data_IF_610291581561
#
_entry.id   IF_610291581561
#
_cell.length_a   1.000
_cell.length_b   1.000
_cell.length_c   1.000
_cell.angle_alpha   90.00
_cell.angle_beta   90.00
_cell.angle_gamma   90.00
#
_symmetry.space_group_name_H-M   'P 1'
#
loop_
_entity.id
_entity.type
_entity.pdbx_description
1 polymer ?
#
# COMPACT_ATOMS: atom_id res chain seq x y z
N UNK A 1 -8.50 -35.85 13.52
CA UNK A 1 -9.40 -34.15 13.06
C UNK A 1 -10.75 -34.45 11.88
N UNK A 2 -11.70 -33.72 12.43
CA UNK A 2 -12.88 -34.05 11.09
C UNK A 2 -12.23 -33.67 10.39
N UNK A 3 -12.95 -34.18 9.07
CA UNK A 3 -13.04 -34.33 7.67
C UNK A 3 -13.65 -32.47 7.85
N UNK A 4 -12.84 -31.25 6.94
CA UNK A 4 -13.66 -30.14 6.71
C UNK A 4 -14.62 -30.55 5.63
N UNK A 5 -15.91 -30.40 5.68
CA UNK A 5 -17.04 -30.23 5.03
C UNK A 5 -16.66 -29.33 4.13
N UNK A 6 -16.04 -29.50 2.83
CA UNK A 6 -16.02 -28.39 1.88
C UNK A 6 -17.54 -28.04 1.15
N UNK A 7 -18.10 -26.86 1.62
CA UNK A 7 -19.52 -26.70 0.90
C UNK A 7 -18.66 -26.38 -1.01
N UNK A 8 -19.15 -27.19 -1.55
CA UNK A 8 -18.64 -26.56 -3.25
C UNK A 8 -19.64 -25.51 -3.62
N UNK A 9 -20.67 -25.81 -3.16
CA UNK A 9 -21.56 -24.70 -3.57
C UNK A 9 -21.17 -22.83 -4.02
N UNK A 10 -20.06 -23.11 -3.02
CA UNK A 10 -19.55 -21.57 -2.45
C UNK A 10 -18.53 -21.33 -2.86
N UNK A 11 -17.80 -22.55 -3.74
CA UNK A 11 -16.30 -22.34 -4.39
C UNK A 11 -16.82 -21.96 -5.79
N UNK A 12 -16.74 -20.54 -6.51
CA UNK A 12 -17.21 -20.40 -7.93
C UNK A 12 -15.81 -21.02 -8.58
N UNK A 13 -15.67 -22.48 -9.67
CA UNK A 13 -15.15 -22.79 -10.49
C UNK A 13 -13.74 -22.08 -10.65
N UNK A 14 -14.25 -20.18 -10.72
CA UNK A 14 -12.78 -19.71 -11.27
C UNK A 14 -11.90 -18.91 -10.17
N UNK A 15 -12.36 -19.58 -8.69
CA UNK A 15 -11.81 -19.60 -7.62
C UNK A 15 -10.70 -20.98 -6.81
N UNK A 16 -10.55 -21.55 -8.65
CA UNK A 16 -9.89 -23.17 -8.35
C UNK A 16 -8.74 -22.72 -9.33
N UNK A 17 -8.49 -21.47 -10.58
CA UNK A 17 -7.83 -21.36 -11.27
C UNK A 17 -7.25 -20.04 -11.17
N UNK A 18 -6.04 -20.12 -11.03
CA UNK A 18 -5.33 -18.46 -11.29
C UNK A 18 -5.77 -17.47 -12.30
N UNK A 19 -5.78 -16.43 -11.40
CA UNK A 19 -6.62 -15.73 -13.37
C UNK A 19 -5.39 -15.63 -14.27
N UNK A 20 -5.93 -15.18 -15.33
CA UNK A 20 -5.47 -15.45 -16.50
C UNK A 20 -4.70 -13.81 -16.76
N UNK A 21 -3.51 -13.92 -17.28
CA UNK A 21 -2.56 -12.92 -17.92
C UNK A 21 -3.35 -12.06 -18.26
N UNK A 22 -3.06 -10.48 -17.78
CA UNK A 22 -3.77 -8.86 -18.18
C UNK A 22 -5.67 -9.44 -18.45
N UNK A 23 -5.77 -10.19 -17.43
CA UNK A 23 -7.16 -10.50 -17.08
C UNK A 23 -7.59 -8.98 -16.12
N UNK A 24 -8.82 -8.88 -15.67
CA UNK A 24 -9.44 -7.62 -14.82
C UNK A 24 -9.14 -8.02 -13.61
N UNK A 25 -9.52 -9.66 -13.29
CA UNK A 25 -8.93 -10.07 -11.93
C UNK A 25 -7.45 -9.98 -11.69
N UNK A 26 -6.70 -10.10 -12.92
CA UNK A 26 -5.20 -10.25 -12.51
C UNK A 26 -4.66 -9.01 -12.05
N UNK A 27 -5.25 -7.95 -12.06
CA UNK A 27 -5.03 -6.92 -11.22
C UNK A 27 -5.18 -6.40 -10.05
N UNK A 28 -6.50 -6.93 -9.32
CA UNK A 28 -6.42 -6.56 -7.93
C UNK A 28 -6.61 -7.73 -7.22
N UNK A 29 -6.26 -7.70 -5.57
CA UNK A 29 -5.33 -8.83 -4.96
C UNK A 29 -5.96 -8.88 -3.74
N UNK A 30 -6.38 -9.18 -3.28
CA UNK A 30 -6.24 -9.21 -1.14
C UNK A 30 -5.66 -10.71 -0.88
N UNK A 31 -4.79 -10.61 -0.41
CA UNK A 31 -3.76 -12.53 0.14
C UNK A 31 -3.40 -12.89 -0.95
N UNK A 32 -2.76 -13.62 -1.06
CA UNK A 32 -2.46 -14.77 -2.44
C UNK A 32 -3.51 -14.97 -3.13
N UNK A 33 -2.92 -14.69 -4.26
CA UNK A 33 -4.01 -15.03 -5.05
C UNK A 33 -4.11 -16.44 -5.77
N UNK A 34 -3.13 -17.66 -5.02
CA UNK A 34 -3.60 -19.01 -5.18
C UNK A 34 -3.98 -19.66 -3.56
N UNK A 35 -3.92 -18.38 -2.99
CA UNK A 35 -4.92 -18.95 -1.76
C UNK A 35 -6.30 -18.49 -1.81
N UNK A 36 -7.19 -19.67 -1.46
CA UNK A 36 -8.86 -19.68 -1.48
C UNK A 36 -9.42 -19.45 -0.22
N UNK A 37 -9.92 -18.82 0.31
CA UNK A 37 -10.42 -18.74 1.49
C UNK A 37 -12.05 -18.95 0.93
N UNK A 38 -12.33 -19.76 1.97
CA UNK A 38 -13.93 -20.06 2.13
C UNK A 38 -14.63 -19.68 3.21
N UNK A 39 -15.84 -19.57 3.53
CA UNK A 39 -16.57 -19.17 4.73
C UNK A 39 -16.39 -21.01 5.52
N UNK A 40 -15.95 -20.72 6.86
CA UNK A 40 -16.55 -22.46 7.64
C UNK A 40 -17.95 -22.17 7.69
N UNK A 41 -18.48 -23.87 8.43
CA UNK A 41 -20.07 -24.17 8.25
C UNK A 41 -20.53 -23.47 8.83
N UNK A 42 -19.73 -22.60 10.41
CA UNK A 42 -20.65 -21.59 10.88
C UNK A 42 -21.17 -20.20 10.49
N UNK A 43 -19.98 -19.63 9.96
CA UNK A 43 -20.46 -18.36 9.08
C UNK A 43 -21.75 -19.07 7.90
N UNK A 44 -21.18 -20.04 7.29
CA UNK A 44 -21.90 -20.14 6.06
C UNK A 44 -23.23 -20.25 6.49
N UNK A 45 -23.96 -20.95 8.16
CA UNK A 45 -24.93 -21.03 8.63
C UNK A 45 -25.71 -19.38 9.05
N UNK A 46 -24.51 -18.73 9.68
CA UNK A 46 -24.65 -17.66 9.73
C UNK A 46 -25.07 -16.64 8.78
N UNK A 47 -24.56 -16.45 7.92
CA UNK A 47 -24.72 -15.75 7.11
C UNK A 47 -26.17 -15.96 5.90
N UNK A 48 -26.24 -17.51 5.80
CA UNK A 48 -27.81 -17.77 5.49
C UNK A 48 -29.19 -17.01 6.97
N UNK A 49 -28.80 -17.27 7.86
CA UNK A 49 -29.96 -17.18 9.45
C UNK A 49 -29.98 -15.71 9.18
N UNK A 50 -28.81 -15.12 9.32
CA UNK A 50 -28.98 -13.56 9.38
C UNK A 50 -28.83 -12.44 8.17
N UNK A 51 -28.85 -13.01 7.33
CA UNK A 51 -28.63 -12.35 6.41
C UNK A 51 -29.84 -12.42 4.69
N UNK A 52 -30.30 -13.38 5.33
CA UNK A 52 -31.87 -14.07 4.68
C UNK A 52 -31.10 -14.89 2.90
N UNK A 53 -30.08 -15.32 3.21
CA UNK A 53 -29.55 -16.07 1.95
C UNK A 53 -29.94 -17.16 1.88
N UNK A 54 -30.02 -17.42 1.07
CA UNK A 54 -30.57 -18.95 -0.04
C UNK A 54 -29.58 -19.70 -0.63
N UNK A 55 -29.68 -21.03 -0.92
CA UNK A 55 -29.03 -21.68 -1.68
C UNK A 55 -28.70 -20.74 -2.85
N UNK A 56 -29.47 -20.51 -3.72
CA UNK A 56 -29.38 -19.84 -5.12
C UNK A 56 -28.67 -18.54 -5.10
N UNK A 57 -28.62 -18.27 -3.92
CA UNK A 57 -27.66 -16.70 -3.84
C UNK A 57 -26.21 -17.03 -3.80
N UNK A 58 -26.08 -18.24 -3.26
CA UNK A 58 -24.60 -19.05 -3.48
C UNK A 58 -24.07 -19.40 -5.05
N UNK A 59 -25.03 -19.81 -5.52
CA UNK A 59 -25.44 -20.33 -7.01
C UNK A 59 -24.94 -19.44 -7.56
N UNK A 60 -25.71 -17.94 -7.54
CA UNK A 60 -25.90 -17.02 -8.49
C UNK A 60 -24.00 -16.70 -8.71
N UNK A 61 -23.42 -17.40 -10.36
CA UNK A 61 -22.57 -16.95 -10.98
C UNK A 61 -22.62 -15.33 -11.20
N UNK A 62 -21.31 -14.63 -10.57
CA UNK A 62 -21.39 -13.32 -10.59
C UNK A 62 -19.94 -12.67 -11.99
N UNK A 63 -19.62 -11.93 -12.55
CA UNK A 63 -18.99 -11.94 -13.24
C UNK A 63 -17.37 -11.92 -12.61
N UNK A 64 -16.83 -12.83 -13.17
CA UNK A 64 -15.29 -13.61 -12.64
C UNK A 64 -13.88 -12.71 -13.06
N UNK A 65 -14.00 -11.96 -13.83
CA UNK A 65 -13.08 -11.05 -13.82
C UNK A 65 -12.01 -11.60 -15.07
N UNK A 66 -11.86 -12.86 -15.84
CA UNK A 66 -11.35 -13.63 -16.44
C UNK A 66 -11.19 -12.89 -17.83
N UNK A 67 -11.51 -12.07 -18.27
CA UNK A 67 -11.72 -11.31 -19.93
C UNK A 67 -10.30 -10.72 -19.70
N UNK A 68 -9.85 -10.68 -21.03
CA UNK A 68 -8.89 -9.40 -20.84
C UNK A 68 -9.22 -8.18 -21.01
N UNK A 69 -8.22 -7.14 -19.88
CA UNK A 69 -8.56 -6.08 -20.22
C UNK A 69 -8.48 -5.17 -21.76
N UNK A 70 -9.57 -4.25 -22.61
CA UNK A 70 -9.41 -3.55 -23.55
C UNK A 70 -7.79 -2.78 -23.84
N UNK A 71 -7.43 -2.99 -24.81
CA UNK A 71 -6.52 -1.81 -24.97
C UNK A 71 -7.56 -0.78 -25.17
N UNK A 72 -7.98 -0.45 -25.94
CA UNK A 72 -8.90 0.58 -25.64
C UNK A 72 -9.78 0.99 -24.44
N UNK A 73 -9.88 1.71 -23.35
CA UNK A 73 -10.73 1.96 -22.19
C UNK A 73 -11.83 3.21 -22.24
N UNK A 74 -12.74 3.19 -21.35
CA UNK A 74 -13.25 4.66 -21.62
C UNK A 74 -12.71 5.93 -21.70
N UNK A 75 -11.95 6.32 -20.77
CA UNK A 75 -10.81 7.42 -20.47
C UNK A 75 -9.79 7.30 -21.90
N UNK A 76 -9.54 7.87 -23.33
CA UNK A 76 -8.62 8.01 -24.29
C UNK A 76 -6.98 8.12 -23.69
N UNK A 77 -6.20 7.21 -24.81
CA UNK A 77 -4.87 7.52 -23.98
C UNK A 77 -4.40 9.19 -24.08
N UNK A 78 -3.17 9.44 -23.55
CA UNK A 78 -2.79 10.63 -23.84
C UNK A 78 -2.24 10.68 -25.32
N UNK A 79 -2.37 12.00 -25.44
CA UNK A 79 -1.64 12.78 -26.64
C UNK A 79 -0.25 12.19 -27.23
N UNK A 80 -0.02 11.84 -28.43
CA UNK A 80 1.18 11.38 -28.90
C UNK A 80 2.25 12.35 -28.84
N UNK A 81 2.39 14.21 -28.94
CA UNK A 81 2.96 14.60 -28.41
C UNK A 81 3.53 14.57 -26.58
N UNK A 82 2.78 14.19 -26.27
CA UNK A 82 2.64 14.54 -24.36
C UNK A 82 3.64 12.93 -24.21
N UNK A 83 3.32 11.93 -24.81
CA UNK A 83 3.85 10.98 -25.32
C UNK A 83 5.01 10.77 -25.22
N UNK A 84 5.76 11.70 -26.00
CA UNK A 84 6.97 11.62 -26.85
C UNK A 84 7.83 12.39 -25.75
N UNK A 85 7.21 13.43 -24.82
CA UNK A 85 7.70 14.07 -24.01
C UNK A 85 8.62 13.38 -22.69
N UNK A 86 7.19 12.47 -22.51
CA UNK A 86 7.43 11.58 -21.18
C UNK A 86 8.65 9.97 -21.75
N UNK A 87 8.44 9.98 -23.15
CA UNK A 87 9.67 8.64 -23.29
C UNK A 87 11.06 9.13 -23.75
N UNK A 88 10.82 10.87 -24.06
CA UNK A 88 12.15 11.08 -24.02
C UNK A 88 12.71 11.77 -22.26
N UNK A 89 12.15 11.82 -21.34
CA UNK A 89 12.57 11.99 -19.79
C UNK A 89 12.94 10.80 -19.40
N UNK A 90 11.87 9.34 -18.89
CA UNK A 90 12.05 8.20 -18.82
C UNK A 90 12.24 7.29 -19.45
N UNK A 91 12.09 7.36 -20.80
CA UNK A 91 12.99 6.03 -22.04
C UNK A 91 11.21 5.09 -21.94
N UNK A 92 11.26 4.72 -23.23
CA UNK A 92 9.82 4.41 -24.08
C UNK A 92 9.52 3.53 -23.13
N UNK A 93 10.15 2.34 -22.80
CA UNK A 93 9.81 1.36 -21.74
C UNK A 93 8.96 1.88 -20.34
N UNK A 94 9.33 2.87 -20.18
CA UNK A 94 8.96 3.41 -18.67
C UNK A 94 7.69 4.34 -18.77
N UNK A 95 7.28 4.08 -20.57
CA UNK A 95 6.05 5.04 -20.65
C UNK A 95 5.19 4.19 -21.58
N UNK A 96 3.72 4.31 -20.66
CA UNK A 96 2.51 3.12 -21.14
C UNK A 96 1.23 3.93 -21.38
N UNK A 97 0.66 3.75 -22.15
CA UNK A 97 -0.65 4.12 -22.94
C UNK A 97 -1.44 2.56 -22.97
N UNK A 98 -1.05 1.41 -23.06
CA UNK A 98 -1.84 0.30 -22.84
C UNK A 98 -3.09 0.18 -21.73
N UNK A 99 -4.09 -0.64 -21.90
CA UNK A 99 -5.58 -0.48 -21.47
C UNK A 99 -4.93 -1.23 -19.93
N UNK A 100 -4.47 -2.40 -20.51
CA UNK A 100 -3.93 -3.34 -18.60
C UNK A 100 -3.24 -2.39 -18.07
N UNK A 101 -1.95 -1.63 -18.46
CA UNK A 101 -1.19 -0.89 -18.01
C UNK A 101 -2.14 0.09 -17.12
N UNK A 102 -2.78 1.02 -17.45
CA UNK A 102 -3.68 2.13 -16.76
C UNK A 102 -4.61 1.45 -16.36
N UNK A 103 -5.62 0.26 -16.64
CA UNK A 103 -6.20 -0.06 -15.57
C UNK A 103 -5.50 -0.86 -14.13
N UNK A 104 -4.40 -1.13 -14.47
CA UNK A 104 -3.84 -1.90 -12.98
C UNK A 104 -3.23 -0.45 -12.10
N UNK A 105 -3.42 0.80 -12.32
CA UNK A 105 -3.42 1.50 -11.63
C UNK A 105 -4.06 2.86 -11.00
N UNK A 106 -5.43 2.45 -11.35
CA UNK A 106 -6.53 3.20 -11.71
C UNK A 106 -7.41 3.26 -10.90
N UNK A 107 -7.26 1.83 -10.15
CA UNK A 107 -8.26 1.51 -8.87
C UNK A 107 -7.21 1.29 -7.30
N UNK A 108 -7.93 1.55 -6.27
CA UNK A 108 -7.83 1.34 -4.85
C UNK A 108 -8.37 0.09 -4.50
N UNK A 109 -8.31 -0.56 -3.34
CA UNK A 109 -8.83 -2.03 -2.89
C UNK A 109 -9.75 -1.77 -2.05
N UNK A 110 -10.41 -0.96 -2.02
CA UNK A 110 -12.09 -1.31 -1.73
C UNK A 110 -12.85 -2.41 -2.44
N UNK A 111 -13.89 -2.72 -1.81
CA UNK A 111 -14.99 -3.72 -2.18
C UNK A 111 -15.90 -2.99 -3.16
N UNK A 112 -15.52 -1.96 -3.55
CA UNK A 112 -16.29 -1.47 -5.01
C UNK A 112 -15.09 -1.22 -5.55
N UNK A 113 -14.16 -1.43 -5.48
CA UNK A 113 -13.12 -0.99 -6.82
C UNK A 113 -12.84 -2.60 -7.35
N UNK A 114 -13.01 -3.69 -6.39
CA UNK A 114 -13.02 -5.16 -6.13
C UNK A 114 -14.09 -5.51 -7.85
N UNK A 115 -15.67 -4.47 -7.17
CA UNK A 115 -16.72 -5.26 -8.14
C UNK A 115 -16.61 -4.60 -9.67
N UNK A 116 -16.09 -2.99 -9.63
CA UNK A 116 -15.76 -2.32 -10.63
C UNK A 116 -14.91 -3.31 -11.54
N UNK A 117 -13.86 -3.60 -11.28
CA UNK A 117 -12.89 -4.58 -12.07
C UNK A 117 -13.54 -5.86 -12.83
N UNK A 118 -13.98 -6.55 -11.51
CA UNK A 118 -15.46 -7.80 -11.98
C UNK A 118 -16.52 -7.39 -13.15
N UNK A 119 -16.90 -6.30 -12.61
CA UNK A 119 -17.98 -5.81 -13.50
C UNK A 119 -17.74 -5.52 -15.03
N UNK A 120 -16.01 -4.99 -15.15
CA UNK A 120 -15.81 -4.53 -16.23
C UNK A 120 -15.35 -3.09 -16.44
N UNK A 121 -15.54 -2.46 -15.28
CA UNK A 121 -16.32 -0.94 -15.47
C UNK A 121 -14.57 -0.44 -15.60
N UNK A 122 -14.40 0.54 -16.27
CA UNK A 122 -13.02 1.30 -16.65
C UNK A 122 -12.72 2.47 -16.53
N UNK A 123 -13.51 2.96 -16.11
CA UNK A 123 -13.92 4.53 -15.49
C UNK A 123 -13.05 4.94 -14.84
N UNK A 124 -11.98 6.53 -14.80
CA UNK A 124 -11.24 7.47 -14.47
C UNK A 124 -9.75 6.37 -14.71
N UNK A 125 -10.19 5.48 -15.74
CA UNK A 125 -8.80 5.09 -15.80
C UNK A 125 -7.37 6.35 -16.55
N UNK A 126 -6.39 6.44 -15.73
CA UNK A 126 -5.26 7.36 -16.10
C UNK A 126 -5.21 7.42 -17.39
N UNK A 127 -4.71 8.29 -18.29
CA UNK A 127 -4.47 8.49 -20.07
C UNK A 127 -3.17 8.18 -20.04
N UNK A 128 -2.23 7.70 -19.40
CA UNK A 128 -1.03 7.10 -19.64
C UNK A 128 -0.29 6.71 -18.13
N UNK A 129 0.77 5.82 -18.17
CA UNK A 129 1.19 5.20 -16.49
C UNK A 129 2.83 5.47 -17.19
N UNK A 130 3.57 6.19 -16.35
CA UNK A 130 4.84 6.24 -16.04
C UNK A 130 5.60 5.69 -14.88
N UNK A 131 6.75 5.03 -15.41
CA UNK A 131 7.56 4.57 -14.13
C UNK A 131 8.99 4.74 -14.11
N UNK A 132 8.80 6.26 -13.30
CA UNK A 132 10.20 6.74 -13.11
C UNK A 132 11.30 6.54 -12.32
N UNK A 133 12.42 6.52 -12.73
CA UNK A 133 13.80 5.72 -12.18
C UNK A 133 14.36 6.58 -11.29
N UNK A 134 14.16 8.04 -11.42
CA UNK A 134 15.32 8.76 -10.90
C UNK A 134 14.43 10.09 -10.06
N UNK A 135 15.15 10.81 -8.95
CA UNK A 135 14.17 12.30 -8.61
C UNK A 135 14.10 13.02 -9.87
N UNK A 136 15.21 13.06 -10.51
CA UNK A 136 15.41 14.42 -11.72
C UNK A 136 13.91 13.88 -12.73
N UNK A 137 13.96 12.92 -13.01
CA UNK A 137 12.62 12.52 -13.89
C UNK A 137 11.41 12.77 -13.65
N UNK A 138 11.30 12.91 -12.28
CA UNK A 138 10.05 13.55 -11.52
C UNK A 138 10.42 14.76 -11.34
N UNK A 139 10.79 15.28 -11.13
CA UNK A 139 11.32 17.19 -11.15
C UNK A 139 10.66 17.25 -12.75
N UNK A 140 11.30 16.98 -13.61
CA UNK A 140 10.94 17.10 -15.34
C UNK A 140 9.23 16.56 -15.62
N UNK A 141 9.05 15.60 -15.18
CA UNK A 141 7.49 15.30 -15.25
C UNK A 141 6.99 16.36 -14.06
N UNK A 142 6.56 16.82 -13.23
CA UNK A 142 5.97 17.23 -12.41
C UNK A 142 5.87 18.83 -13.19
N UNK A 143 7.26 19.50 -13.83
CA UNK A 143 7.42 20.90 -14.38
C UNK A 143 6.61 20.44 -15.61
N UNK A 144 6.60 19.84 -16.81
CA UNK A 144 5.78 19.33 -17.70
C UNK A 144 4.35 19.02 -17.31
N UNK A 145 4.29 18.38 -16.33
CA UNK A 145 2.57 18.23 -16.44
C UNK A 145 1.83 19.66 -15.63
N UNK A 146 2.69 20.93 -15.01
CA UNK A 146 2.16 21.89 -14.36
C UNK A 146 2.24 22.82 -15.61
N UNK A 147 3.40 22.61 -16.94
CA UNK A 147 3.01 24.20 -18.12
C UNK A 147 2.02 23.67 -19.20
N UNK A 148 1.54 21.96 -19.06
CA UNK A 148 0.54 21.53 -20.04
C UNK A 148 -0.84 21.61 -18.96
N UNK A 149 -0.83 21.91 -17.51
CA UNK A 149 -2.30 21.39 -17.33
C UNK A 149 -2.24 20.21 -17.03
N UNK A 150 -1.77 18.94 -17.28
CA UNK A 150 -1.90 17.76 -17.06
C UNK A 150 -2.07 17.27 -15.47
N UNK A 151 -3.29 16.58 -14.97
CA UNK A 151 -3.31 15.90 -13.80
C UNK A 151 -2.14 15.15 -13.91
N UNK A 152 -1.82 14.87 -12.35
CA UNK A 152 -1.02 13.83 -12.13
C UNK A 152 -1.20 13.60 -10.93
N UNK A 153 -1.44 12.01 -10.89
CA UNK A 153 -1.53 11.45 -9.63
C UNK A 153 -0.31 10.25 -9.09
N UNK A 154 0.45 9.75 -7.83
CA UNK A 154 0.86 8.93 -7.25
C UNK A 154 0.01 7.59 -7.19
N UNK A 155 0.86 6.71 -7.77
CA UNK A 155 0.70 5.04 -7.47
C UNK A 155 1.76 4.60 -6.54
N UNK A 156 1.61 4.28 -5.51
CA UNK A 156 2.67 3.43 -4.46
C UNK A 156 1.94 2.14 -4.47
N UNK A 157 2.19 1.27 -3.22
CA UNK A 157 1.07 0.39 -3.48
C UNK A 157 -0.57 0.10 -4.18
N UNK A 158 -1.04 1.11 -4.20
CA UNK A 158 -2.51 1.21 -4.51
C UNK A 158 -3.25 0.27 -3.87
N UNK A 159 -2.91 0.54 -2.03
CA UNK A 159 -4.00 -0.01 -1.20
C UNK A 159 -4.80 0.61 -0.91
N UNK A 160 -4.86 1.64 -1.39
CA UNK A 160 -5.83 3.08 -1.01
C UNK A 160 -7.22 2.66 -0.66
N UNK A 161 -7.94 3.13 0.52
CA UNK A 161 -9.41 2.86 0.19
C UNK A 161 -10.59 3.97 0.88
N UNK A 162 -9.66 5.06 0.25
CA UNK A 162 -10.55 6.91 -0.32
C UNK A 162 -10.44 7.14 -1.50
N UNK A 163 -9.79 6.45 -2.54
CA UNK A 163 -10.02 6.45 -3.71
C UNK A 163 -9.19 7.61 -3.83
N UNK A 164 -8.03 8.09 -3.44
CA UNK A 164 -6.82 9.13 -3.97
C UNK A 164 -6.19 8.61 -5.06
N UNK A 165 -6.13 7.88 -5.60
CA UNK A 165 -5.30 6.83 -7.01
C UNK A 165 -6.07 7.08 -7.88
N UNK A 166 -7.23 7.25 -7.73
CA UNK A 166 -8.03 7.57 -9.07
C UNK A 166 -8.05 9.05 -9.95
N UNK A 167 -7.80 8.27 -10.98
CA UNK A 167 -7.74 9.89 -11.88
C UNK A 167 -9.37 10.12 -12.57
N UNK A 168 -9.47 10.87 -11.70
CA UNK A 168 -10.82 11.74 -12.13
C UNK A 168 -11.07 12.69 -12.85
N UNK A 169 -9.82 13.51 -13.55
CA UNK A 169 -9.82 14.59 -14.16
C UNK A 169 -9.35 14.25 -15.29
N UNK A 170 -9.18 12.57 -15.73
CA UNK A 170 -7.61 12.25 -16.56
C UNK A 170 -6.53 12.54 -16.36
N UNK A 171 -5.98 12.72 -17.24
CA UNK A 171 -3.91 13.13 -16.99
C UNK A 171 -3.18 11.74 -16.87
N UNK A 172 -2.42 11.23 -16.03
CA UNK A 172 -1.33 10.94 -16.11
C UNK A 172 -0.86 9.89 -14.05
N UNK A 173 -0.40 8.62 -14.36
CA UNK A 173 -0.20 7.82 -13.00
C UNK A 173 1.41 8.02 -12.74
N UNK A 174 1.65 8.10 -11.60
CA UNK A 174 3.48 7.77 -11.80
C UNK A 174 3.20 6.71 -10.54
N UNK A 175 3.90 5.76 -11.58
CA UNK A 175 4.19 4.02 -10.97
C UNK A 175 5.64 4.38 -10.08
N UNK A 176 5.07 3.82 -8.88
CA UNK A 176 7.07 4.46 -7.99
C UNK A 176 7.26 3.14 -7.80
N UNK A 177 6.32 1.97 -7.63
CA UNK A 177 6.84 0.34 -7.11
C UNK A 177 8.02 -0.39 -8.06
N UNK A 178 8.13 -0.02 -9.93
CA UNK A 178 8.98 -0.81 -10.40
C UNK A 178 10.05 -0.18 -10.16
N UNK A 179 10.35 1.00 -10.42
CA UNK A 179 12.00 1.63 -11.01
C UNK A 179 12.23 2.16 -9.50
N UNK A 180 11.67 3.04 -8.32
CA UNK A 180 12.00 3.93 -7.58
C UNK A 180 11.62 3.24 -6.07
N UNK A 181 12.50 2.06 -5.73
CA UNK A 181 13.14 1.40 -4.42
C UNK A 181 13.61 1.32 -4.15
N UNK A 182 14.88 1.88 -4.41
CA UNK A 182 16.38 1.93 -3.97
C UNK A 182 16.22 2.46 -2.71
N UNK A 183 17.59 1.80 -1.37
CA UNK A 183 18.10 2.64 -0.66
C UNK A 183 19.25 3.24 -0.95
N UNK A 184 18.66 4.76 -0.29
CA UNK A 184 19.55 6.14 -0.42
C UNK A 184 20.50 6.17 0.46
N UNK A 185 20.08 6.09 1.52
CA UNK A 185 21.60 6.04 2.96
C UNK A 185 20.98 5.48 4.14
N UNK A 186 22.00 4.27 4.62
CA UNK A 186 21.78 3.59 5.69
C UNK A 186 23.06 4.47 6.87
N UNK A 187 22.40 4.97 8.44
CA UNK A 187 23.16 4.97 9.19
C UNK A 187 22.97 3.99 10.61
N UNK A 188 23.87 3.40 10.67
CA UNK A 188 23.33 2.83 12.36
C UNK A 188 23.53 3.58 13.37
N UNK A 189 24.61 4.73 13.30
CA UNK A 189 24.91 5.50 14.20
C UNK A 189 23.41 6.08 15.27
N UNK A 190 22.79 6.87 13.74
CA UNK A 190 21.34 7.52 14.34
C UNK A 190 20.44 6.73 14.22
N UNK A 191 20.42 5.43 13.58
CA UNK A 191 19.73 4.13 13.41
C UNK A 191 18.63 4.95 12.45
N UNK A 192 18.93 5.41 11.43
CA UNK A 192 18.03 5.56 10.34
C UNK A 192 18.21 5.25 9.25
N UNK A 193 17.36 4.97 8.52
CA UNK A 193 17.21 4.81 7.08
C UNK A 193 16.62 5.49 5.93
N UNK A 194 17.30 5.82 4.95
CA UNK A 194 16.97 6.63 3.44
C UNK A 194 16.50 6.20 2.44
N UNK A 195 15.39 6.27 2.36
CA UNK A 195 14.78 4.84 0.80
C UNK A 195 13.93 6.01 0.20
N UNK A 196 13.64 5.68 -1.10
CA UNK A 196 12.82 6.28 -2.07
C UNK A 196 11.50 5.31 -1.87
N UNK A 197 10.55 6.23 -2.44
CA UNK A 197 8.99 6.27 -2.01
C UNK A 197 8.59 4.86 -2.60
N UNK A 198 8.65 4.22 -2.95
CA UNK A 198 8.07 3.07 -4.08
C UNK A 198 8.67 1.83 -3.10
N UNK A 199 9.24 1.82 -1.97
CA UNK A 199 9.57 0.23 -1.81
C UNK A 199 8.64 0.06 -0.92
N UNK A 200 8.40 -1.39 -1.52
CA UNK A 200 7.42 -2.30 -0.29
C UNK A 200 8.01 -2.57 1.00
N UNK A 201 6.97 -2.73 1.78
CA UNK A 201 7.12 -3.27 3.15
C UNK A 201 8.00 -4.24 3.13
N UNK A 202 7.96 -5.51 2.40
CA UNK A 202 8.25 -6.60 2.21
C UNK A 202 9.93 -6.42 2.23
N UNK A 203 10.41 -5.82 1.45
CA UNK A 203 11.28 -5.08 0.26
C UNK A 203 12.47 -4.39 1.83
N UNK A 204 11.64 -3.46 2.47
CA UNK A 204 12.17 -2.60 3.61
C UNK A 204 12.95 -3.48 4.70
N UNK A 205 11.85 -4.06 5.31
CA UNK A 205 12.14 -5.17 6.18
C UNK A 205 13.00 -6.24 6.33
N UNK A 206 13.11 -6.87 4.19
CA UNK A 206 14.36 -7.75 4.37
C UNK A 206 15.52 -7.07 4.52
N UNK A 207 15.44 -5.93 3.62
CA UNK A 207 16.82 -5.04 3.86
C UNK A 207 17.05 -4.77 5.32
N UNK A 208 16.47 -4.42 5.96
CA UNK A 208 16.95 -4.13 7.57
C UNK A 208 17.04 -5.69 8.24
N UNK A 209 16.46 -6.65 7.84
CA UNK A 209 16.80 -7.73 8.13
C UNK A 209 18.34 -8.54 8.21
N UNK A 210 18.92 -7.93 6.42
CA UNK A 210 20.03 -8.19 5.99
C UNK A 210 21.31 -7.25 6.35
N UNK A 211 20.78 -6.24 7.16
CA UNK A 211 21.59 -5.11 7.43
C UNK A 211 22.90 -5.26 7.66
N UNK A 212 23.38 -6.82 8.79
CA UNK A 212 24.85 -6.79 8.54
C UNK A 212 25.62 -7.32 7.61
N UNK A 213 25.02 -8.24 6.89
CA UNK A 213 25.68 -8.33 5.11
C UNK A 213 25.58 -7.62 4.20
N UNK A 214 24.66 -6.43 4.26
CA UNK A 214 24.31 -5.31 3.25
C UNK A 214 25.57 -3.73 3.66
N UNK A 215 25.36 -3.74 4.63
CA UNK A 215 25.63 -2.66 5.50
C UNK A 215 26.89 -2.59 6.07
N UNK A 216 27.32 -3.71 6.67
CA UNK A 216 28.28 -4.20 7.88
C UNK A 216 28.03 -3.77 8.91
N UNK A 217 26.54 -3.74 9.71
CA UNK A 217 25.73 -3.34 10.52
C UNK A 217 26.79 -4.27 11.62
N UNK A 218 26.40 -4.06 12.76
CA UNK A 218 26.57 -4.56 14.48
C UNK A 218 25.25 -5.65 14.43
N UNK A 219 24.09 -4.92 13.90
CA UNK A 219 22.89 -5.49 14.43
C UNK A 219 21.77 -5.52 13.04
N UNK A 220 21.09 -6.18 13.11
CA UNK A 220 19.71 -6.59 12.07
C UNK A 220 18.83 -5.68 12.92
N UNK A 221 17.80 -4.66 11.90
CA UNK A 221 17.11 -3.78 12.78
C UNK A 221 15.27 -4.11 11.90
N UNK A 222 14.61 -3.07 12.15
CA UNK A 222 13.34 -3.58 11.66
C UNK A 222 12.84 -1.99 11.78
N UNK A 223 11.58 -1.81 11.16
CA UNK A 223 11.32 -0.38 10.34
C UNK A 223 10.04 -0.64 11.84
N UNK A 224 9.66 -1.69 12.26
CA UNK A 224 8.36 -1.92 13.22
C UNK A 224 6.94 -1.01 12.52
N UNK A 225 6.74 -1.19 10.85
CA UNK A 225 6.12 -0.66 11.01
C UNK A 225 5.47 -1.23 10.26
N UNK A 226 3.95 -2.23 10.19
CA UNK A 226 3.16 -3.17 9.74
C UNK A 226 1.90 -2.96 9.73
N UNK A 227 1.54 -2.07 8.63
CA UNK A 227 -0.23 -2.15 8.43
C UNK A 227 -0.97 -3.01 7.94
N UNK A 228 -1.89 -3.10 7.74
CA UNK A 228 -2.98 -4.54 7.23
C UNK A 228 -2.47 -4.59 5.59
N UNK A 229 -2.17 -3.94 4.98
CA UNK A 229 -1.85 -3.62 3.77
C UNK A 229 0.07 -3.58 3.73
N UNK A 230 0.16 -4.43 4.63
CA UNK A 230 2.10 -4.35 4.69
C UNK A 230 2.74 -4.91 3.20
N UNK A 231 1.96 -5.98 2.66
CA UNK A 231 2.78 -6.72 1.78
C UNK A 231 2.52 -5.94 -0.13
N UNK A 232 1.78 -4.96 0.28
CA UNK A 232 1.00 -4.31 -0.73
C UNK A 232 1.03 -2.86 -0.67
N UNK A 233 1.86 -2.40 -0.07
CA UNK A 233 1.82 -0.47 0.52
C UNK A 233 3.47 -0.70 -0.09
N UNK A 234 3.65 0.52 -0.26
CA UNK A 234 4.76 1.10 -0.02
C UNK A 234 5.07 1.89 1.29
N UNK A 235 6.43 2.47 1.56
CA UNK A 235 6.74 3.24 2.43
C UNK A 235 6.35 4.84 2.23
N UNK A 236 6.53 5.34 0.89
CA UNK A 236 5.62 6.74 0.43
C UNK A 236 3.94 6.59 0.86
N UNK A 237 3.69 5.90 0.23
CA UNK A 237 2.07 5.36 0.46
C UNK A 237 1.67 5.75 2.17
N UNK A 238 2.57 4.85 2.93
CA UNK A 238 2.58 4.69 4.70
C UNK A 238 2.83 6.24 4.73
N UNK A 239 3.65 7.08 4.39
CA UNK A 239 3.65 8.39 4.61
C UNK A 239 2.38 9.92 3.92
N UNK A 240 2.38 9.16 3.05
CA UNK A 240 1.11 10.57 2.51
C UNK A 240 0.33 9.84 3.12
N UNK A 241 -0.59 9.02 4.14
CA UNK A 241 -1.53 8.73 4.35
C UNK A 241 -1.83 8.50 6.00
N UNK A 242 -0.62 8.86 6.34
CA UNK A 242 -0.47 8.67 7.82
C UNK A 242 -0.93 7.75 8.85
N UNK A 243 -0.17 6.00 7.95
CA UNK A 243 -0.51 5.10 7.70
C UNK A 243 -0.32 4.90 9.83
N UNK A 244 -1.56 3.66 10.24
CA UNK A 244 -1.05 3.31 11.58
C UNK A 244 -0.80 1.98 11.19
N UNK A 245 0.09 1.08 12.33
CA UNK A 245 0.15 -0.28 12.05
C UNK A 245 -0.18 -1.59 12.91
N UNK A 246 -0.04 -2.71 13.28
CA UNK A 246 0.13 -3.34 14.68
C UNK A 246 0.52 -3.03 15.42
N UNK A 247 2.14 -2.98 15.01
CA UNK A 247 2.73 -2.93 16.08
C UNK A 247 3.15 -0.94 16.37
N UNK A 248 2.47 -0.10 16.30
CA UNK A 248 1.96 1.02 16.42
C UNK A 248 2.18 1.36 17.83
N UNK A 249 1.56 0.45 18.39
CA UNK A 249 1.54 0.39 20.26
C UNK A 249 2.83 0.77 20.79
N UNK A 250 3.58 0.16 20.29
CA UNK A 250 5.14 0.59 20.86
C UNK A 250 6.32 1.32 19.47
N UNK A 251 6.08 0.70 18.34
CA UNK A 251 7.16 2.08 17.63
C UNK A 251 6.43 3.21 16.85
N UNK A 252 5.32 3.31 17.08
CA UNK A 252 4.25 4.71 16.83
C UNK A 252 3.60 4.22 15.78
N UNK A 253 2.79 5.35 15.11
CA UNK A 253 2.12 5.37 14.01
C UNK A 253 3.39 6.14 13.16
N UNK A 254 3.04 5.64 11.50
CA UNK A 254 4.41 6.32 10.51
C UNK A 254 5.03 7.75 11.39
N UNK A 255 4.12 8.42 11.35
CA UNK A 255 4.52 10.00 11.67
C UNK A 255 5.36 9.96 12.66
N UNK A 256 5.84 9.31 13.71
CA UNK A 256 6.36 9.12 14.78
C UNK A 256 7.92 8.71 14.24
N UNK A 257 7.96 7.33 13.22
CA UNK A 257 9.15 6.83 12.72
C UNK A 257 9.61 7.80 11.32
N UNK A 258 9.16 8.62 10.86
CA UNK A 258 9.30 9.45 9.83
C UNK A 258 10.46 10.91 10.47
N UNK A 259 11.34 10.57 9.98
CA UNK A 259 12.66 12.12 10.14
C UNK A 259 12.92 12.77 9.21
N UNK A 260 12.12 12.74 8.21
CA UNK A 260 12.36 13.85 6.66
C UNK A 260 11.94 13.01 5.54
N UNK A 261 12.13 13.87 4.86
CA UNK A 261 11.08 13.83 3.43
C UNK A 261 11.29 14.64 2.52
N UNK A 262 11.57 14.23 0.72
CA UNK A 262 11.77 15.01 -0.04
C UNK A 262 10.66 14.54 -1.32
N UNK A 263 10.36 16.15 -0.98
CA UNK A 263 8.78 16.30 -2.12
C UNK A 263 9.33 16.89 -3.22
N UNK A 264 8.82 16.69 -4.59
CA UNK A 264 8.68 17.50 -6.13
C UNK A 264 7.55 17.86 -5.94
N UNK A 265 7.10 19.53 -5.63
CA UNK A 265 6.06 20.15 -6.15
C UNK A 265 5.86 20.96 -7.42
N UNK A 266 5.16 21.85 -7.56
CA UNK A 266 5.02 22.45 -8.63
C UNK A 266 5.79 23.68 -8.67
N UNK A 267 6.07 24.00 -7.27
CA UNK A 267 6.92 25.04 -7.13
C UNK A 267 8.45 24.80 -6.99
N UNK A 268 8.91 23.96 -6.61
CA UNK A 268 10.33 23.35 -6.64
C UNK A 268 10.35 22.06 -5.76
N UNK A 269 11.48 21.78 -5.31
CA UNK A 269 11.79 20.62 -4.04
C UNK A 269 11.53 21.14 -3.02
N UNK A 270 11.30 20.37 -1.82
CA UNK A 270 10.59 20.53 -0.84
C UNK A 270 11.98 19.21 0.06
N UNK A 271 12.88 19.87 0.83
CA UNK A 271 13.63 19.18 1.39
C UNK A 271 13.82 18.90 3.01
N UNK A 272 13.62 18.32 3.71
CA UNK A 272 13.52 18.05 5.01
C UNK A 272 15.13 17.89 5.90
N UNK A 273 15.27 18.15 6.64
CA UNK A 273 17.28 17.99 7.23
C UNK A 273 17.23 16.13 7.61
N UNK A 274 15.93 15.65 7.91
CA UNK A 274 15.85 14.34 8.83
C UNK A 274 16.57 14.05 9.76
N UNK A 275 16.31 14.95 10.52
CA UNK A 275 16.81 15.42 11.98
C UNK A 275 16.21 14.63 13.11
N UNK A 276 16.42 13.90 14.06
CA UNK A 276 15.96 12.55 14.91
C UNK A 276 14.46 13.85 16.25
N UNK A 277 14.86 14.55 16.52
CA UNK A 277 14.94 16.19 16.70
C UNK A 277 14.89 17.39 16.79
N UNK A 278 13.93 18.41 16.52
CA UNK A 278 14.41 19.71 16.46
C UNK A 278 13.62 20.70 17.10
N UNK A 279 13.95 21.90 17.75
CA UNK A 279 13.06 22.83 18.70
C UNK A 279 12.82 24.09 17.62
N UNK A 280 12.73 24.27 15.95
CA UNK A 280 12.46 25.14 14.88
C UNK A 280 11.01 24.34 14.67
N UNK A 281 10.14 25.71 14.69
CA UNK A 281 9.38 24.97 13.17
C UNK A 281 8.78 26.30 12.67
N UNK A 282 7.77 26.67 11.59
CA UNK A 282 6.82 24.94 11.62
C UNK A 282 7.07 23.76 11.49
N UNK A 283 6.79 22.94 11.94
CA UNK A 283 7.04 21.63 11.04
C UNK A 283 6.23 21.29 9.76
N UNK A 284 7.32 21.03 8.78
CA UNK A 284 6.82 20.65 7.32
C UNK A 284 6.89 19.40 7.01
N UNK A 285 7.66 18.62 7.81
CA UNK A 285 7.20 17.09 7.95
C UNK A 285 5.61 16.63 8.30
N UNK A 286 5.50 17.54 9.09
CA UNK A 286 3.74 16.73 9.73
C UNK A 286 3.17 17.61 8.81
N UNK A 287 3.49 18.60 8.09
CA UNK A 287 2.21 19.09 7.10
C UNK A 287 2.03 18.74 5.73
N UNK A 288 3.26 18.02 5.42
CA UNK A 288 3.04 17.57 4.30
C UNK A 288 2.66 15.83 4.13
N UNK A 289 2.94 15.01 5.83
CA UNK A 289 2.40 13.71 5.83
C UNK A 289 0.68 13.82 5.88
N UNK A 290 0.32 13.00 5.49
CA UNK A 290 -1.27 12.79 4.99
C UNK A 290 -1.96 13.67 4.02
N UNK A 291 -1.31 14.33 3.32
CA UNK A 291 -1.41 14.88 2.03
C UNK A 291 -2.11 14.21 0.31
N UNK A 292 -1.90 12.69 1.01
CA UNK A 292 -1.87 11.71 -0.41
C UNK A 292 -1.90 12.25 -1.61
N UNK A 293 -0.55 12.61 -1.92
CA UNK A 293 0.19 13.35 -3.39
C UNK A 293 -0.87 14.85 -3.40
N UNK A 294 -1.33 15.08 -2.58
CA UNK A 294 -2.30 16.63 -2.99
C UNK A 294 -1.32 17.90 -3.40
N UNK A 295 0.10 17.88 -2.62
CA UNK A 295 0.93 18.61 -1.97
C UNK A 295 2.19 18.72 -3.41
N UNK A 296 2.51 17.61 -3.64
CA UNK A 296 3.40 17.09 -4.81
C UNK A 296 3.76 15.75 -4.42
N UNK A 297 4.69 15.02 -5.20
CA UNK A 297 5.03 13.66 -5.45
C UNK A 297 6.43 13.65 -4.14
N UNK A 298 6.33 12.48 -3.37
CA UNK A 298 7.09 12.36 -2.12
C UNK A 298 7.98 11.43 -3.04
N UNK A 299 9.34 11.62 -2.83
CA UNK A 299 10.30 11.34 -3.35
C UNK A 299 11.27 10.09 -2.61
N UNK A 300 11.89 10.41 -1.25
CA UNK A 300 12.69 10.06 -0.52
C UNK A 300 11.76 10.03 0.79
N UNK A 301 11.98 9.31 1.46
CA UNK A 301 11.76 9.26 3.21
C UNK A 301 12.93 8.70 3.94
N UNK A 302 13.29 9.09 4.99
CA UNK A 302 14.20 9.24 6.31
C UNK A 302 13.29 8.38 7.15
N UNK A 303 13.72 7.14 7.88
CA UNK A 303 12.57 6.39 8.37
C UNK A 303 13.87 6.30 10.28
N UNK A 304 12.70 6.47 11.27
CA UNK A 304 13.74 5.77 12.13
C UNK A 304 13.61 4.41 12.28
N UNK A 305 14.80 3.72 12.45
CA UNK A 305 14.96 1.80 12.92
C UNK A 305 15.76 1.33 14.03
N UNK A 306 14.78 0.55 14.54
CA UNK A 306 14.91 -0.39 15.57
C UNK A 306 15.76 -1.40 15.72
N UNK A 307 16.73 -1.65 16.46
CA UNK A 307 17.19 -3.04 16.45
C UNK A 307 16.26 -3.91 17.12
N UNK A 308 16.15 -4.78 15.73
CA UNK A 308 15.26 -6.16 15.83
C UNK A 308 16.16 -7.35 16.67
N UNK A 309 15.28 -7.23 17.78
CA UNK A 309 15.61 -8.11 19.42
C UNK A 309 14.87 -9.41 18.96
N UNK A 310 14.79 -10.53 18.47
CA UNK A 310 13.55 -11.55 18.21
C UNK A 310 13.72 -12.38 19.05
N UNK A 311 14.87 -12.51 19.65
CA UNK A 311 15.28 -13.59 20.50
C UNK A 311 14.68 -12.96 22.29
N UNK A 312 14.05 -11.40 22.42
CA UNK A 312 13.30 -11.01 23.39
C UNK A 312 12.20 -11.49 23.30
N UNK A 313 11.43 -11.22 22.41
CA UNK A 313 9.70 -11.54 22.12
C UNK A 313 9.26 -12.46 22.81
N UNK A 314 8.09 -12.38 23.41
CA UNK A 314 7.32 -12.85 24.61
C UNK A 314 5.84 -13.03 23.93
N UNK A 315 5.37 -13.85 23.96
CA UNK A 315 3.98 -14.03 23.31
C UNK A 315 2.78 -14.73 25.07
N UNK A 316 2.08 -13.87 25.06
CA UNK A 316 0.86 -14.28 25.98
C UNK A 316 0.07 -13.73 25.44
N UNK A 317 -1.29 -15.15 25.79
CA UNK A 317 -2.53 -14.90 25.47
C UNK A 317 -3.60 -15.15 27.08
N UNK A 318 -4.33 -14.41 27.23
CA UNK A 318 -5.54 -14.07 28.05
C UNK A 318 -6.41 -14.79 27.62
N UNK A 319 -8.11 -15.12 28.63
CA UNK A 319 -8.91 -15.54 28.58
C UNK A 319 -9.79 -14.70 29.49
N UNK A 320 -10.72 -14.09 28.84
CA UNK A 320 -11.36 -13.62 30.22
C UNK A 320 -12.95 -14.02 29.86
N UNK A 321 -13.89 -13.54 31.08
CA UNK A 321 -14.53 -14.62 31.03
C UNK A 321 -15.69 -13.68 30.53
N UNK A 322 -15.64 -12.44 29.68
CA UNK A 322 -16.82 -11.44 29.68
C UNK A 322 -15.76 -10.08 28.36
N UNK A 323 -16.53 -9.56 27.43
CA UNK A 323 -16.02 -8.58 26.97
C UNK A 323 -15.07 -7.39 28.11
N UNK A 324 -16.55 -6.88 28.90
CA UNK A 324 -15.79 -5.87 30.14
C UNK A 324 -14.70 -6.66 30.16
N UNK A 325 -14.14 -6.98 30.98
CA UNK A 325 -13.36 -7.71 31.78
C UNK A 325 -12.28 -7.70 30.77
N UNK A 326 -12.04 -8.26 29.44
CA UNK A 326 -10.94 -7.98 28.63
C UNK A 326 -10.40 -6.95 27.83
N UNK A 327 -11.47 -5.90 27.63
CA UNK A 327 -11.50 -4.53 27.64
C UNK A 327 -10.67 -3.70 28.78
N UNK A 328 -11.45 -3.81 29.85
CA UNK A 328 -10.52 -2.90 31.01
C UNK A 328 -8.93 -3.71 30.90
N UNK A 329 -8.77 -4.71 30.99
CA UNK A 329 -7.73 -5.00 31.51
C UNK A 329 -6.57 -4.92 30.06
N UNK A 330 -6.80 -4.52 28.97
CA UNK A 330 -6.30 -4.28 28.18
C UNK A 330 -5.78 -2.14 28.52
N UNK A 331 -7.03 -1.88 28.93
CA UNK A 331 -6.88 -0.29 29.34
C UNK A 331 -6.09 -0.36 30.34
N UNK A 332 -5.80 -0.64 31.46
CA UNK A 332 -5.08 -1.07 32.98
C UNK A 332 -3.95 -1.51 31.76
N UNK A 333 -3.22 -2.53 31.30
CA UNK A 333 -2.32 -2.38 30.51
C UNK A 333 -1.32 -1.16 30.25
N UNK A 334 -2.10 -0.74 29.62
CA UNK A 334 -2.09 0.90 28.12
C UNK A 334 -1.89 2.03 29.29
N UNK A 335 -2.21 1.91 30.13
CA UNK A 335 -2.09 3.21 30.96
C UNK A 335 -1.70 2.32 32.42
N UNK A 336 -0.91 1.83 32.88
CA UNK A 336 0.08 1.61 33.92
C UNK A 336 1.51 1.75 33.39
N UNK A 337 2.02 2.35 32.23
CA UNK A 337 3.26 3.10 31.40
C UNK A 337 4.51 2.31 32.21
N UNK A 338 3.92 0.85 32.26
CA UNK A 338 5.00 -0.23 32.69
C UNK A 338 5.85 -0.98 31.49
N UNK A 339 5.74 0.20 30.29
CA UNK A 339 6.28 -0.78 28.52
C UNK A 339 5.11 -1.16 27.96
N UNK A 340 4.96 -0.66 26.55
CA UNK A 340 3.88 -1.21 25.70
C UNK A 340 4.49 -2.42 24.85
N UNK A 341 3.38 -3.49 24.98
CA UNK A 341 3.55 -4.43 24.26
C UNK A 341 3.15 -4.13 22.64
N UNK A 342 4.39 -4.67 21.84
CA UNK A 342 4.95 -4.19 20.47
C UNK A 342 3.46 -4.87 19.78
N UNK A 343 2.42 -5.34 20.19
CA UNK A 343 1.43 -5.89 19.52
C UNK A 343 0.09 -6.07 20.56
N UNK A 344 -0.53 -5.82 20.19
CA UNK A 344 -2.24 -6.49 21.06
C UNK A 344 -2.79 -7.14 19.51
N UNK A 345 -2.75 -8.18 19.93
CA UNK A 345 -4.10 -8.97 19.11
C UNK A 345 -5.25 -8.71 19.21
N UNK A 346 -6.51 -8.95 18.45
CA UNK A 346 -8.00 -8.03 18.50
C UNK A 346 -8.05 -9.93 19.36
N UNK A 347 -8.71 -8.73 20.09
CA UNK A 347 -10.41 -10.13 21.14
C UNK A 347 -10.93 -11.06 20.28
N UNK A 348 -10.87 -12.48 20.43
CA UNK A 348 -12.42 -12.47 19.29
C UNK A 348 -12.93 -13.14 20.74
N UNK A 349 -14.14 -13.45 20.11
CA UNK A 349 -15.26 -14.03 20.95
C UNK A 349 -15.65 -15.46 20.59
#
# INVERSE_FOLDING_TARGET
>A
MAERKVYKNFKPEWEQVPPPPASFRSILKWGDPNEFKEPNERLFTFMKGELGLTDTNFQRKGADGHEAVPETLATPPLEPEHVAFFESVCGKENVSTKGYNRLSVAYGKTMYDLYRLRENITENAPRAVLYPSSHEEIVQIVEYCQKQHIPLYVYGGGSSVTRGVEAFKGGISLDMRRNFNKVINFNETDQTITVEAGMSGPQLEKILSEAKTRFGARHVYTCGHFPQSFEYSSVGGWTVTRGAGQNSTYYGNIHDIVMGQTYVTPTGVIKSYGLPAHAVGPDIDELMMGSEGAFGVLTHVTLKISRLTAENRRYFSFMFKDWQSGRDAAREIMQAEAGYPSQFSEMYW
#
